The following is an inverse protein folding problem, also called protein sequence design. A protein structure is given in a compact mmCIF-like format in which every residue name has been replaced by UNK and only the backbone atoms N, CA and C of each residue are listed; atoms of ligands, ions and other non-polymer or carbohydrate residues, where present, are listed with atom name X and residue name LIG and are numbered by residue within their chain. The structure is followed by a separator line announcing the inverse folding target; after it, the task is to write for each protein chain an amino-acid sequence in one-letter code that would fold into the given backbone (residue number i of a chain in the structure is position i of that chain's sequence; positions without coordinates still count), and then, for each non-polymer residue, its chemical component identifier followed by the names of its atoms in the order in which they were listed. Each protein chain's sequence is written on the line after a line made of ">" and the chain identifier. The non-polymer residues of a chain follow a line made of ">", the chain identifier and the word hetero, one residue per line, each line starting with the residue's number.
data_IF_161844712799
#
_entry.id   IF_161844712799
#
_cell.length_a   1.000
_cell.length_b   1.000
_cell.length_c   1.000
_cell.angle_alpha   90.00
_cell.angle_beta   90.00
_cell.angle_gamma   90.00
#
_symmetry.space_group_name_H-M   'P 1'
#
loop_
_entity.id
_entity.type
_entity.pdbx_description
1 polymer ?
#
# COMPACT_ATOMS: atom_id res chain seq x y z
N UNK A 1 16.00 3.48 11.75
CA UNK A 1 15.09 4.56 11.38
C UNK A 1 13.98 4.28 12.00
N UNK A 2 13.16 5.58 11.89
CA UNK A 2 11.88 5.25 12.31
C UNK A 2 10.57 5.46 11.45
N UNK A 3 9.44 5.36 12.57
CA UNK A 3 8.06 5.64 11.00
C UNK A 3 7.97 7.13 10.86
N UNK A 4 8.62 7.80 11.56
CA UNK A 4 8.79 9.17 11.13
C UNK A 4 9.52 9.44 9.53
N UNK A 5 10.68 8.66 9.68
CA UNK A 5 11.04 8.61 8.30
C UNK A 5 10.25 8.19 7.31
N UNK A 6 9.81 7.43 7.43
CA UNK A 6 8.85 6.45 6.65
C UNK A 6 8.11 7.83 5.89
N UNK A 7 7.21 7.99 7.31
CA UNK A 7 5.79 9.30 6.70
C UNK A 7 6.82 9.94 5.93
N UNK A 8 7.52 10.81 6.29
CA UNK A 8 8.52 11.34 5.18
C UNK A 8 8.34 11.19 3.32
N UNK A 9 8.88 9.55 3.90
CA UNK A 9 9.41 9.34 2.06
C UNK A 9 7.80 9.29 1.70
N UNK A 10 6.69 8.53 1.88
CA UNK A 10 5.40 8.59 1.17
C UNK A 10 5.15 9.80 1.44
N UNK A 11 5.51 10.71 2.02
CA UNK A 11 4.68 12.19 2.35
C UNK A 11 3.26 12.51 2.67
N UNK A 12 3.21 11.39 3.63
CA UNK A 12 1.68 11.77 4.34
C UNK A 12 2.47 11.31 5.75
N UNK A 13 1.70 11.87 6.75
CA UNK A 13 1.73 11.72 8.46
C UNK A 13 -0.17 11.25 9.10
N UNK A 14 0.69 10.19 9.55
CA UNK A 14 -0.74 9.63 10.19
C UNK A 14 -1.21 10.08 11.56
N UNK A 15 -2.21 10.52 11.30
CA UNK A 15 -2.78 10.79 13.02
C UNK A 15 -2.93 9.86 14.03
N UNK A 16 -3.37 8.73 13.74
CA UNK A 16 -2.98 7.47 14.66
C UNK A 16 -2.23 6.85 13.89
N UNK A 17 -1.08 6.81 14.06
CA UNK A 17 0.81 6.33 14.48
C UNK A 17 -0.22 4.61 13.79
N UNK A 18 -1.00 3.97 14.90
CA UNK A 18 -1.07 2.67 15.23
C UNK A 18 -1.75 1.79 13.41
N UNK A 19 -2.49 2.48 12.98
CA UNK A 19 -2.90 2.08 11.59
C UNK A 19 -1.72 2.19 10.72
N UNK A 20 -0.68 2.87 10.66
CA UNK A 20 0.56 2.66 10.06
C UNK A 20 1.28 0.85 10.81
N UNK A 21 1.35 1.17 11.33
CA UNK A 21 2.06 -0.18 12.27
C UNK A 21 1.20 -1.17 11.90
N UNK A 22 0.11 -1.22 11.90
CA UNK A 22 -0.77 -2.30 11.50
C UNK A 22 -0.75 -2.82 9.99
N UNK A 23 -0.30 -1.59 9.44
CA UNK A 23 -0.13 -2.14 8.10
C UNK A 23 1.33 -2.51 7.26
N UNK A 24 2.41 -2.19 8.24
CA UNK A 24 3.45 -2.72 8.34
C UNK A 24 3.34 -4.39 9.04
N UNK A 25 2.11 -4.68 9.64
CA UNK A 25 2.36 -6.02 10.55
C UNK A 25 1.92 -7.34 9.41
N UNK A 26 3.16 -7.95 8.75
CA UNK A 26 2.44 -9.74 8.11
C UNK A 26 1.93 -10.54 9.50
N UNK A 27 0.76 -11.39 8.23
CA UNK A 27 0.50 -12.19 9.07
C UNK A 27 1.16 -12.89 9.78
N UNK A 28 2.25 -13.37 9.55
CA UNK A 28 3.25 -14.59 9.66
C UNK A 28 3.80 -13.86 11.01
N UNK A 29 3.75 -12.24 11.65
CA UNK A 29 4.04 -12.17 12.64
C UNK A 29 3.22 -11.57 14.16
N UNK A 30 1.73 -11.43 13.45
CA UNK A 30 0.06 -11.70 14.23
C UNK A 30 -0.27 -11.98 13.43
N UNK A 31 -1.01 -13.21 13.41
CA UNK A 31 -2.73 -13.47 13.16
C UNK A 31 -3.70 -13.22 13.58
N UNK A 32 -3.56 -12.83 14.48
CA UNK A 32 -4.94 -11.88 14.78
C UNK A 32 -5.26 -11.02 13.95
N UNK A 33 -4.11 -10.09 14.19
CA UNK A 33 -3.90 -8.07 13.62
C UNK A 33 -3.28 -8.10 13.19
N UNK A 34 -2.99 -7.68 11.81
CA UNK A 34 -2.58 -7.82 10.53
C UNK A 34 -2.81 -6.86 9.40
N UNK A 35 -2.09 -6.98 8.30
CA UNK A 35 -2.44 -5.96 7.59
C UNK A 35 -3.09 -6.15 6.45
N UNK A 36 -4.03 -7.65 6.23
CA UNK A 36 -4.85 -8.26 5.32
C UNK A 36 -5.55 -7.21 4.45
N UNK A 37 -6.55 -6.98 5.54
CA UNK A 37 -7.69 -5.96 5.04
C UNK A 37 -7.50 -4.62 5.20
N UNK A 38 -6.06 -4.17 5.29
CA UNK A 38 -5.96 -2.97 4.65
C UNK A 38 -4.95 -3.12 3.06
N UNK A 39 -4.60 -4.17 3.03
CA UNK A 39 -4.24 -4.95 1.52
C UNK A 39 -4.94 -5.25 0.81
N UNK A 40 -5.99 -5.85 1.17
CA UNK A 40 -7.50 -5.74 0.28
C UNK A 40 -7.93 -4.61 -0.40
N UNK A 41 -8.43 -4.21 0.64
CA UNK A 41 -8.71 -2.18 0.27
C UNK A 41 -7.84 -1.54 -0.37
N UNK A 42 -6.17 -1.37 -0.24
CA UNK A 42 -5.21 -0.54 -0.91
C UNK A 42 -5.42 -1.79 -2.43
N UNK A 43 -5.15 -2.58 -2.40
CA UNK A 43 -5.55 -3.54 -4.27
C UNK A 43 -7.12 -2.43 -4.99
N UNK A 44 -8.17 -2.76 -4.38
CA UNK A 44 -8.77 -1.81 -4.75
C UNK A 44 -8.58 -0.18 -5.07
N UNK A 45 -8.13 0.79 -4.50
CA UNK A 45 -7.75 1.99 -4.30
C UNK A 45 -6.97 2.01 -5.51
N UNK A 46 -5.55 1.19 -5.16
CA UNK A 46 -4.48 1.59 -6.42
C UNK A 46 -4.76 1.26 -7.95
N UNK A 47 -6.10 -0.01 -8.23
CA UNK A 47 -6.66 -0.28 -9.18
C UNK A 47 -7.49 0.89 -9.86
N UNK A 48 -8.16 1.44 -9.04
CA UNK A 48 -9.30 2.92 -9.14
C UNK A 48 -8.71 3.45 -9.72
N UNK A 49 -6.98 4.62 -8.82
CA UNK A 49 -6.84 5.32 -9.04
C UNK A 49 -5.90 5.23 -10.28
N UNK A 50 -5.18 4.17 -10.36
CA UNK A 50 -4.86 3.92 -11.96
C UNK A 50 -5.60 3.80 -13.43
N UNK A 51 -7.08 3.14 -12.95
CA UNK A 51 -8.23 3.43 -13.69
C UNK A 51 -8.43 4.81 -14.45
N UNK A 52 -8.54 5.94 -13.22
CA UNK A 52 -9.12 7.40 -13.33
C UNK A 52 -7.91 7.78 -14.19
N UNK A 53 -6.43 8.00 -13.45
CA UNK A 53 -5.35 8.35 -14.54
C UNK A 53 -5.53 7.98 -15.75
N UNK A 54 -5.57 6.49 -16.47
CA UNK A 54 -5.19 6.45 -17.48
C UNK A 54 -6.36 7.02 -18.67
N UNK A 55 -7.83 6.71 -17.58
CA UNK A 55 -9.22 6.94 -18.33
C UNK A 55 -8.66 9.29 -18.62
N UNK A 56 -8.31 9.61 -17.91
CA UNK A 56 -8.09 11.08 -18.14
C UNK A 56 -6.88 11.15 -18.94
N UNK A 57 -5.81 10.82 -18.85
CA UNK A 57 -4.44 10.87 -20.04
C UNK A 57 -4.29 10.25 -21.08
N UNK A 58 -5.40 9.07 -21.43
CA UNK A 58 -5.35 8.67 -22.90
C UNK A 58 -6.99 8.73 -23.52
N UNK A 59 -7.70 9.60 -23.38
CA UNK A 59 -9.05 10.01 -23.63
C UNK A 59 -9.20 9.18 -25.22
N UNK A 60 -8.69 8.61 -26.27
CA UNK A 60 -8.69 8.28 -27.52
C UNK A 60 -8.46 7.00 -27.47
N UNK A 61 -7.85 6.21 -25.66
CA UNK A 61 -7.80 4.68 -26.18
C UNK A 61 -8.65 3.55 -25.86
N UNK A 62 -9.18 2.39 -26.20
CA UNK A 62 -10.52 1.92 -26.05
C UNK A 62 -9.62 0.85 -24.42
N UNK A 63 -10.65 0.44 -24.21
CA UNK A 63 -10.81 -0.07 -23.06
C UNK A 63 -9.64 -1.64 -22.91
N UNK A 64 -9.40 -2.13 -24.03
CA UNK A 64 -8.37 -3.11 -23.95
C UNK A 64 -7.30 -2.74 -23.75
N UNK A 65 -6.95 -1.68 -24.57
CA UNK A 65 -5.54 -0.87 -23.98
C UNK A 65 -5.05 -0.64 -22.81
N UNK A 66 -6.49 0.57 -22.12
CA UNK A 66 -6.30 0.57 -21.16
C UNK A 66 -6.54 -0.35 -20.18
N UNK A 67 -6.96 -1.11 -20.35
CA UNK A 67 -7.13 -2.28 -18.72
C UNK A 67 -5.19 -3.01 -19.32
N UNK A 68 -5.11 -3.14 -20.14
CA UNK A 68 -3.09 -3.65 -20.26
C UNK A 68 -2.53 -2.36 -19.89
N UNK A 69 -2.72 -1.60 -19.67
CA UNK A 69 -1.74 -0.56 -19.23
C UNK A 69 -1.73 -0.84 -17.50
N UNK A 70 -2.87 -0.75 -17.24
CA UNK A 70 -3.68 -0.72 -15.67
C UNK A 70 -2.44 -1.55 -15.14
N UNK A 71 -2.47 -3.47 -15.97
CA UNK A 71 -2.18 -4.50 -15.82
C UNK A 71 -0.57 -4.12 -15.19
N UNK A 72 0.02 -3.36 -16.47
CA UNK A 72 1.29 -3.45 -16.28
C UNK A 72 1.90 -2.61 -15.44
N UNK A 73 1.23 -1.48 -14.92
CA UNK A 73 1.47 -0.60 -14.07
C UNK A 73 1.14 -1.08 -12.39
N UNK A 74 -0.10 -1.77 -12.89
CA UNK A 74 -0.20 -2.80 -11.14
C UNK A 74 0.82 -4.07 -11.52
N UNK A 75 1.61 -4.11 -11.59
CA UNK A 75 2.09 -5.84 -11.92
C UNK A 75 3.51 -5.39 -10.55
N UNK A 76 3.73 -6.60 -10.18
CA UNK A 76 4.11 -6.45 -9.01
C UNK A 76 5.65 -6.22 -8.68
N UNK A 77 6.03 -6.38 -9.70
CA UNK A 77 7.58 -5.63 -10.27
C UNK A 77 7.73 -3.99 -9.91
N UNK A 78 6.33 -3.47 -10.06
CA UNK A 78 6.57 -2.07 -10.35
C UNK A 78 6.27 -2.00 -8.62
N UNK A 79 5.77 -2.61 -7.77
CA UNK A 79 4.99 -1.95 -6.85
C UNK A 79 6.42 -2.41 -5.86
N UNK A 80 7.39 -3.41 -6.10
CA UNK A 80 8.21 -4.02 -5.39
C UNK A 80 9.20 -3.75 -5.23
N UNK A 81 9.45 -2.90 -6.40
CA UNK A 81 10.73 -1.65 -6.71
C UNK A 81 10.31 -0.13 -5.76
N UNK A 82 9.21 0.04 -6.12
CA UNK A 82 8.28 0.74 -5.03
C UNK A 82 9.00 0.53 -3.58
N UNK A 83 8.43 -0.40 -3.49
CA UNK A 83 8.83 -0.96 -1.84
C UNK A 83 10.43 -0.95 -1.70
N UNK A 84 11.16 -0.98 -2.42
CA UNK A 84 12.55 -1.26 -2.37
C UNK A 84 12.45 0.28 -2.71
N UNK A 85 12.81 1.35 -3.13
CA UNK A 85 12.64 2.70 -3.11
C UNK A 85 12.76 3.12 -1.51
N UNK A 86 11.19 2.74 -0.75
CA UNK A 86 11.30 3.40 0.58
C UNK A 86 11.81 2.53 1.83
N UNK A 87 12.59 1.33 1.04
CA UNK A 87 13.09 0.45 2.19
C UNK A 87 12.11 -0.01 3.16
N UNK A 88 10.96 -0.30 2.14
CA UNK A 88 9.97 -1.07 3.46
C UNK A 88 10.39 -2.38 4.22
N UNK A 89 11.43 -3.10 3.75
CA UNK A 89 12.05 -4.44 4.29
C UNK A 89 12.59 -4.24 6.14
N UNK A 90 12.79 -2.76 5.90
CA UNK A 90 13.08 -2.54 7.56
C UNK A 90 12.16 -2.37 8.68
N UNK A 91 11.23 -1.96 8.05
CA UNK A 91 9.89 -1.65 9.05
C UNK A 91 8.79 -2.42 8.75
N UNK A 92 8.85 -3.39 7.77
CA UNK A 92 7.69 -4.35 8.13
C UNK A 92 8.45 -5.59 9.01
N UNK A 93 6.96 -5.70 9.68
CA UNK A 93 7.07 -6.95 11.38
C UNK A 93 6.24 -7.99 10.56
N UNK A 94 7.68 -9.07 9.99
CA UNK A 94 7.39 -10.68 9.83
C UNK A 94 7.53 -11.50 10.92
N UNK A 95 8.15 -12.73 11.12
CA UNK A 95 8.26 -13.80 11.34
C UNK A 95 10.13 -14.10 11.00
N UNK A 96 10.63 -14.68 11.62
CA UNK A 96 11.92 -15.37 11.34
C UNK A 96 11.78 -16.01 10.45
N UNK A 97 10.82 -17.08 10.54
CA UNK A 97 10.56 -17.79 9.18
C UNK A 97 10.47 -17.53 8.34
N UNK A 98 9.57 -16.20 7.96
CA UNK A 98 9.18 -15.84 7.02
C UNK A 98 10.36 -14.94 6.34
N UNK A 99 10.93 -14.46 7.14
CA UNK A 99 12.41 -13.76 6.59
C UNK A 99 13.15 -14.51 5.85
N UNK A 100 13.49 -15.96 6.35
CA UNK A 100 14.26 -16.38 5.75
C UNK A 100 13.76 -17.10 3.88
N UNK A 101 12.69 -16.69 3.71
CA UNK A 101 12.08 -17.55 2.45
C UNK A 101 12.30 -16.88 1.47
N UNK A 102 13.01 -17.53 -0.08
CA UNK A 102 12.99 -17.39 -1.18
C UNK A 102 12.70 -15.92 -1.38
N UNK A 103 13.22 -15.14 -2.64
CA UNK A 103 13.00 -13.94 -2.88
C UNK A 103 11.65 -13.46 -3.40
N UNK A 104 11.28 -14.15 -4.56
CA UNK A 104 9.72 -14.41 -4.68
C UNK A 104 8.38 -14.26 -3.77
N UNK A 105 8.55 -14.99 -2.39
CA UNK A 105 7.93 -14.72 -1.58
C UNK A 105 8.15 -13.71 -0.87
N UNK A 106 9.47 -13.14 -0.67
CA UNK A 106 9.49 -11.78 -0.26
C UNK A 106 8.90 -10.76 -0.75
N UNK A 107 9.07 -10.38 -2.20
CA UNK A 107 8.64 -9.50 -3.29
C UNK A 107 7.00 -9.76 -2.69
N UNK A 108 6.51 -10.83 -3.05
CA UNK A 108 5.13 -10.65 -2.50
C UNK A 108 4.13 -10.22 -1.46
N UNK A 109 5.26 -10.17 0.02
CA UNK A 109 4.97 -10.07 0.68
C UNK A 109 5.10 -8.08 0.70
N UNK A 110 6.12 -7.83 0.14
CA UNK A 110 6.61 -6.09 -0.11
C UNK A 110 5.33 -5.28 -0.92
N UNK A 111 5.21 -6.30 -1.82
CA UNK A 111 3.69 -6.04 -2.82
C UNK A 111 3.18 -5.44 -1.79
N UNK A 112 2.69 -6.73 -1.24
CA UNK A 112 1.14 -6.56 -0.20
C UNK A 112 1.59 -5.10 0.49
N UNK A 113 2.67 -4.93 1.13
CA UNK A 113 2.88 -3.90 2.17
C UNK A 113 2.99 -2.55 1.65
N UNK A 114 2.42 -2.54 0.22
CA UNK A 114 2.25 -1.17 -0.28
C UNK A 114 1.22 -0.93 -0.60
N UNK A 115 0.60 -2.09 -1.01
CA UNK A 115 -1.29 -1.95 -0.83
C UNK A 115 -1.75 -1.91 0.48
N UNK A 116 -1.32 -1.75 1.49
CA UNK A 116 -1.77 -2.37 2.72
C UNK A 116 -1.75 -0.67 3.32
N UNK A 117 -0.37 -0.11 2.89
CA UNK A 117 -0.07 1.24 3.66
C UNK A 117 -1.06 1.99 2.47
N UNK A 118 -1.42 1.93 1.14
CA UNK A 118 -2.62 2.81 0.58
C UNK A 118 -3.71 2.95 1.24
N UNK A 119 -4.07 1.21 1.31
CA UNK A 119 -5.35 1.28 2.50
C UNK A 119 -5.49 1.78 3.61
N UNK A 120 -4.36 2.14 4.56
CA UNK A 120 -3.82 2.95 5.66
C UNK A 120 -4.33 4.64 5.10
N UNK A 121 -3.49 4.63 4.54
CA UNK A 121 -3.56 6.24 4.33
C UNK A 121 -4.84 6.86 3.94
N UNK A 122 -5.48 5.83 2.96
CA UNK A 122 -7.22 5.79 2.50
C UNK A 122 -8.02 6.22 3.86
N UNK A 123 -7.62 5.00 4.70
CA UNK A 123 -9.24 5.10 5.69
C UNK A 123 -8.59 6.02 6.79
N UNK A 124 -7.18 6.70 7.22
CA UNK A 124 -6.77 7.74 7.72
C UNK A 124 -7.59 8.95 7.29
N UNK A 125 -7.48 9.26 5.93
CA UNK A 125 -7.97 10.42 5.30
C UNK A 125 -9.14 10.60 4.95
N UNK A 126 -9.87 9.47 5.13
CA UNK A 126 -11.19 9.30 5.60
C UNK A 126 -11.52 10.25 6.68
N UNK A 127 -11.16 9.40 7.88
CA UNK A 127 -11.49 9.58 9.05
C UNK A 127 -10.80 11.29 9.38
N UNK A 128 -9.94 11.64 8.32
CA UNK A 128 -9.83 13.12 9.01
C UNK A 128 -10.93 13.97 8.46
N UNK A 129 -11.37 14.05 7.21
CA UNK A 129 -12.27 14.82 6.49
C UNK A 129 -13.69 14.46 7.38
N UNK A 130 -13.86 13.34 7.98
CA UNK A 130 -15.36 13.05 8.29
C UNK A 130 -14.96 13.95 10.03
N UNK A 131 -13.90 14.10 10.86
CA UNK A 131 -14.04 15.08 11.65
C UNK A 131 -13.66 16.17 10.94
N UNK A 132 -12.87 16.83 10.10
CA UNK A 132 -13.13 18.05 9.84
C UNK A 132 -14.44 19.21 9.80
N UNK A 133 -15.20 17.72 8.99
CA UNK A 133 -17.06 18.22 8.46
C UNK A 133 -17.68 18.52 9.83
N UNK A 134 -17.50 17.36 10.80
CA UNK A 134 -18.11 17.32 11.75
C UNK A 134 -17.73 18.23 12.53
N UNK A 135 -16.84 19.37 12.56
CA UNK A 135 -15.99 20.08 13.30
C UNK A 135 -16.39 21.89 12.61
N UNK A 136 -17.11 21.68 11.72
CA UNK A 136 -18.10 22.92 10.56
C UNK A 136 -19.16 22.73 11.13
#
# INVERSE_FOLDING_TARGET
>A
MSLKDLQKSIDYEFKDINLLKLALTHKSFNNKSNNERLEYLGDSILNSSISKYLFLKFPNEREGLLTRMRSFIVKGETLSKKASELNLVQYIEISKGTANLSDSRKFSILEGSIESIIGAVSVSYTHLRAHETKAN
#
